data_IF_517874715998
#
_entry.id   IF_517874715998
#
_cell.length_a   1.000
_cell.length_b   1.000
_cell.length_c   1.000
_cell.angle_alpha   90.00
_cell.angle_beta   90.00
_cell.angle_gamma   90.00
#
_symmetry.space_group_name_H-M   'P 1'
#
loop_
_entity.id
_entity.type
_entity.pdbx_description
1 polymer ?
#
# COMPACT_ATOMS: atom_id res chain seq x y z
N UNK A 1 -6.57 14.51 -43.74
CA UNK A 1 -7.51 13.58 -43.70
C UNK A 1 -7.09 13.12 -42.71
N UNK A 2 -7.51 13.71 -41.02
CA UNK A 2 -7.59 13.68 -40.12
C UNK A 2 -7.98 12.12 -39.61
N UNK A 3 -7.27 10.81 -39.19
CA UNK A 3 -7.56 9.86 -38.27
C UNK A 3 -6.87 10.21 -37.03
N UNK A 4 -8.33 10.36 -36.31
CA UNK A 4 -7.75 10.42 -35.01
C UNK A 4 -7.26 9.36 -34.21
N UNK A 5 -6.62 9.03 -33.87
CA UNK A 5 -5.94 7.87 -32.86
C UNK A 5 -6.78 7.46 -31.85
N UNK A 6 -7.79 7.40 -31.73
CA UNK A 6 -8.50 6.74 -30.36
C UNK A 6 -7.38 5.75 -29.42
N UNK A 7 -7.53 6.48 -28.72
CA UNK A 7 -6.76 5.42 -27.50
C UNK A 7 -7.97 4.45 -26.68
N UNK A 8 -7.25 3.18 -27.07
CA UNK A 8 -8.19 2.10 -26.67
C UNK A 8 -7.50 1.52 -25.39
N UNK A 9 -8.13 2.76 -24.31
CA UNK A 9 -7.65 2.45 -22.45
C UNK A 9 -8.68 1.00 -22.21
N UNK A 10 -7.94 0.21 -21.61
CA UNK A 10 -8.43 -1.13 -21.41
C UNK A 10 -10.03 -1.70 -20.60
N UNK A 11 -10.82 -0.38 -21.19
CA UNK A 11 -12.12 -0.44 -19.89
C UNK A 11 -13.53 -1.14 -20.43
N UNK A 12 -13.72 -2.23 -21.08
CA UNK A 12 -14.65 -2.82 -20.91
C UNK A 12 -15.16 -3.88 -20.07
N UNK A 13 -13.46 -4.89 -19.74
CA UNK A 13 -13.71 -5.64 -19.29
C UNK A 13 -13.45 -6.20 -17.46
N UNK A 14 -13.29 -4.80 -16.64
CA UNK A 14 -13.71 -4.76 -15.70
C UNK A 14 -14.84 -4.19 -14.69
N UNK A 15 -16.08 -3.92 -15.76
CA UNK A 15 -17.24 -3.49 -15.76
C UNK A 15 -18.56 -4.04 -15.03
N UNK A 16 -18.22 -4.73 -14.03
CA UNK A 16 -19.73 -5.01 -13.52
C UNK A 16 -20.34 -3.93 -12.97
N UNK A 17 -21.58 -3.52 -12.79
CA UNK A 17 -22.14 -2.43 -12.51
C UNK A 17 -22.32 -2.16 -10.85
N UNK A 18 -21.70 -2.04 -10.08
CA UNK A 18 -21.49 -1.86 -9.31
C UNK A 18 -21.46 -0.48 -8.59
N UNK A 19 -22.94 0.17 -9.17
CA UNK A 19 -23.08 1.54 -8.63
C UNK A 19 -22.92 1.68 -6.82
N UNK A 20 -21.79 2.10 -6.47
CA UNK A 20 -21.93 2.77 -5.13
C UNK A 20 -21.67 3.94 -4.94
N UNK A 21 -22.50 5.15 -4.85
CA UNK A 21 -21.72 6.72 -4.69
C UNK A 21 -21.04 6.89 -3.31
N UNK A 22 -20.25 7.57 -3.58
CA UNK A 22 -19.10 8.08 -2.56
C UNK A 22 -19.73 8.08 -1.31
N UNK A 23 -19.97 7.51 -0.58
CA UNK A 23 -21.14 6.88 0.85
C UNK A 23 -20.35 7.63 2.22
N UNK A 24 -20.30 9.01 2.50
CA UNK A 24 -19.52 9.54 4.13
C UNK A 24 -19.63 8.22 5.06
N UNK A 25 -18.77 8.11 5.86
CA UNK A 25 -18.25 7.14 6.66
C UNK A 25 -19.88 6.55 7.55
N UNK A 26 -20.14 5.41 7.50
CA UNK A 26 -21.24 5.24 8.50
C UNK A 26 -21.07 5.37 9.95
N UNK A 27 -21.78 6.10 10.45
CA UNK A 27 -21.50 6.47 12.01
C UNK A 27 -22.74 5.14 12.30
N UNK A 28 -21.52 4.58 13.08
CA UNK A 28 -22.18 2.90 13.63
C UNK A 28 -23.13 3.35 15.43
N UNK A 29 -24.32 2.84 15.54
CA UNK A 29 -24.11 3.69 16.55
C UNK A 29 -24.09 2.77 17.75
N UNK A 30 -23.48 2.81 18.88
CA UNK A 30 -23.29 2.16 19.96
C UNK A 30 -23.70 0.29 20.08
N UNK A 31 -24.89 0.48 19.70
CA UNK A 31 -25.59 -0.79 20.08
C UNK A 31 -25.18 -1.57 18.64
N UNK A 32 -24.83 -1.20 17.75
CA UNK A 32 -24.54 -2.07 16.68
C UNK A 32 -23.28 -2.52 16.47
N UNK A 33 -22.24 -1.74 16.85
CA UNK A 33 -21.08 -1.87 17.44
C UNK A 33 -21.15 -3.21 17.89
N UNK A 34 -21.70 -2.85 19.18
CA UNK A 34 -21.72 -4.04 20.20
C UNK A 34 -22.42 -5.35 19.87
N UNK A 35 -23.27 -5.50 19.00
CA UNK A 35 -23.59 -6.25 18.59
C UNK A 35 -22.54 -7.44 17.15
N UNK A 36 -22.14 -6.31 16.66
CA UNK A 36 -20.94 -7.06 15.41
C UNK A 36 -19.82 -7.24 16.63
N UNK A 37 -19.63 -6.99 17.64
CA UNK A 37 -18.72 -7.27 18.08
C UNK A 37 -18.70 -8.60 19.20
N UNK A 38 -20.30 -8.74 19.32
CA UNK A 38 -21.00 -10.17 20.05
C UNK A 38 -21.05 -11.24 19.28
N UNK A 39 -20.95 -10.96 18.12
CA UNK A 39 -21.06 -11.73 16.76
C UNK A 39 -19.95 -12.54 16.91
N UNK A 40 -19.32 -13.22 17.87
CA UNK A 40 -18.08 -13.90 17.76
C UNK A 40 -17.93 -15.56 16.94
N UNK A 41 -17.27 -15.63 16.11
CA UNK A 41 -16.71 -16.72 15.19
C UNK A 41 -14.81 -17.01 15.02
N UNK A 42 -14.78 -18.25 13.91
CA UNK A 42 -13.06 -18.01 14.38
C UNK A 42 -13.79 -18.30 12.49
N UNK A 43 -12.02 -17.96 12.27
CA UNK A 43 -11.40 -18.42 10.83
C UNK A 43 -10.25 -18.65 10.65
N UNK A 44 -10.01 -19.04 9.24
CA UNK A 44 -8.46 -19.99 9.52
C UNK A 44 -7.43 -18.80 9.00
N UNK A 45 -6.31 -19.16 9.32
CA UNK A 45 -5.10 -18.18 8.42
C UNK A 45 -4.70 -18.69 7.00
N UNK A 46 -4.70 -17.87 6.10
CA UNK A 46 -4.18 -18.35 4.62
C UNK A 46 -2.67 -17.96 4.69
N UNK A 47 -1.30 -18.80 4.62
CA UNK A 47 -0.16 -18.20 4.89
C UNK A 47 0.47 -18.62 3.66
N UNK A 48 1.18 -16.92 2.71
CA UNK A 48 1.45 -16.96 1.36
C UNK A 48 3.23 -17.05 1.85
N UNK A 49 3.68 -16.97 0.75
CA UNK A 49 4.96 -16.75 0.62
C UNK A 49 5.25 -16.67 -0.83
N UNK A 50 6.58 -16.84 -1.21
CA UNK A 50 7.45 -17.07 -2.34
C UNK A 50 8.33 -18.54 -2.52
N UNK A 51 7.71 -19.32 -3.33
CA UNK A 51 8.43 -20.64 -2.96
C UNK A 51 10.02 -20.23 -3.89
N UNK A 52 10.25 -19.32 -4.66
CA UNK A 52 11.70 -19.49 -5.74
C UNK A 52 12.65 -18.85 -4.41
N UNK A 53 12.30 -17.89 -3.42
CA UNK A 53 13.26 -17.38 -2.40
C UNK A 53 14.34 -16.23 -3.25
N UNK A 54 13.96 -15.98 -4.22
CA UNK A 54 14.11 -14.72 -5.32
C UNK A 54 13.37 -13.85 -5.58
N UNK A 55 13.90 -12.45 -5.76
CA UNK A 55 13.09 -11.23 -6.33
C UNK A 55 12.72 -11.35 -7.58
N UNK A 56 13.37 -11.98 -8.31
CA UNK A 56 13.52 -12.15 -9.50
C UNK A 56 12.49 -12.69 -9.89
N UNK A 57 11.89 -13.65 -9.20
CA UNK A 57 10.14 -14.49 -9.52
C UNK A 57 8.84 -13.86 -8.54
N UNK A 58 8.47 -13.33 -8.81
CA UNK A 58 6.99 -12.60 -7.81
C UNK A 58 6.18 -13.53 -7.69
N UNK A 59 6.56 -15.12 -8.34
CA UNK A 59 4.96 -16.07 -8.26
C UNK A 59 4.84 -16.61 -6.53
N UNK A 60 3.82 -16.42 -5.83
CA UNK A 60 3.39 -16.91 -4.95
C UNK A 60 3.07 -18.26 -4.64
N UNK A 61 2.89 -18.62 -3.93
CA UNK A 61 2.00 -19.71 -3.52
C UNK A 61 2.18 -19.60 -1.63
N UNK A 62 0.26 -20.30 -1.32
CA UNK A 62 0.01 -20.23 -0.02
C UNK A 62 -0.45 -22.05 0.62
N UNK A 63 0.06 -21.80 2.25
CA UNK A 63 -0.67 -22.94 2.61
C UNK A 63 -1.81 -22.46 3.85
N UNK A 64 -2.36 -23.27 4.42
CA UNK A 64 -3.23 -23.05 5.66
C UNK A 64 -2.32 -23.16 6.70
N UNK A 65 -2.62 -22.39 7.68
CA UNK A 65 -1.91 -22.14 9.18
C UNK A 65 -2.04 -23.49 9.92
N UNK A 66 -1.25 -24.01 10.33
CA UNK A 66 -1.22 -25.47 11.38
C UNK A 66 -0.62 -24.98 12.28
N UNK A 67 -1.58 -25.90 13.28
CA UNK A 67 -0.81 -26.42 14.72
C UNK A 67 0.18 -27.36 14.91
N UNK A 68 0.56 -27.48 15.64
CA UNK A 68 2.25 -28.05 16.24
C UNK A 68 1.57 -29.65 15.40
N UNK A 69 0.34 -30.09 16.29
CA UNK A 69 -0.35 -31.37 15.81
C UNK A 69 -0.77 -31.43 14.36
N UNK A 70 0.00 -30.85 13.31
CA UNK A 70 -0.83 -30.57 12.56
C UNK A 70 -2.23 -30.26 11.63
N UNK A 71 -3.00 -29.98 12.57
CA UNK A 71 -4.56 -29.53 12.29
C UNK A 71 -4.53 -27.94 12.19
N UNK A 72 -5.43 -28.05 11.48
CA UNK A 72 -5.53 -26.53 10.92
C UNK A 72 -5.86 -25.55 12.03
N UNK A 73 -5.00 -24.65 11.77
CA UNK A 73 -4.95 -23.48 12.88
C UNK A 73 -6.11 -22.48 12.65
N UNK A 74 -6.84 -21.97 13.72
CA UNK A 74 -8.01 -20.81 13.58
C UNK A 74 -8.11 -19.97 14.54
N UNK A 75 -8.30 -19.06 14.52
CA UNK A 75 -8.41 -17.77 15.07
C UNK A 75 -10.04 -16.66 15.76
N UNK A 76 -10.35 -16.64 16.96
CA UNK A 76 -11.58 -16.20 16.87
C UNK A 76 -11.80 -15.25 16.82
N UNK A 77 -12.70 -14.31 16.69
CA UNK A 77 -13.32 -13.07 16.43
C UNK A 77 -14.47 -13.11 16.05
N UNK A 78 -14.55 -11.38 15.16
CA UNK A 78 -15.77 -11.24 14.50
C UNK A 78 -15.26 -10.76 12.99
N UNK A 79 -16.19 -10.28 12.23
CA UNK A 79 -16.28 -9.96 10.69
C UNK A 79 -17.32 -8.74 10.94
N UNK A 80 -16.26 -7.45 10.07
CA UNK A 80 -16.94 -6.44 9.92
C UNK A 80 -16.64 -5.99 7.91
N UNK A 81 -18.27 -5.85 7.86
CA UNK A 81 -17.76 -5.26 6.21
C UNK A 81 -19.05 -4.64 5.36
N UNK A 82 -18.74 -4.03 4.33
CA UNK A 82 -19.68 -3.01 3.54
C UNK A 82 -20.25 -3.97 2.56
N UNK A 83 -19.00 -5.06 2.10
CA UNK A 83 -19.40 -5.82 0.96
C UNK A 83 -18.41 -7.17 1.09
N UNK A 84 -18.60 -8.17 0.60
CA UNK A 84 -18.00 -9.77 0.88
C UNK A 84 -16.71 -9.72 0.82
N UNK A 85 -15.83 -8.80 -0.23
CA UNK A 85 -14.79 -8.54 -0.49
C UNK A 85 -13.19 -7.83 0.15
N UNK A 86 -14.38 -6.80 0.94
CA UNK A 86 -13.70 -5.98 1.58
C UNK A 86 -13.38 -6.23 3.01
N UNK A 87 -14.13 -7.60 3.42
CA UNK A 87 -14.03 -7.72 4.87
C UNK A 87 -13.15 -7.69 5.65
N UNK A 88 -12.78 -7.76 7.05
CA UNK A 88 -11.78 -7.57 7.80
C UNK A 88 -12.22 -8.08 9.10
N UNK A 89 -11.38 -8.96 9.65
CA UNK A 89 -11.85 -9.98 10.76
C UNK A 89 -10.99 -9.67 11.73
N UNK A 90 -11.70 -8.95 13.19
CA UNK A 90 -11.04 -8.73 14.11
C UNK A 90 -10.62 -10.04 15.27
N UNK A 91 -9.42 -9.63 16.06
CA UNK A 91 -9.55 -10.26 16.34
C UNK A 91 -8.06 -10.48 17.69
N UNK A 92 -8.32 -10.91 18.67
CA UNK A 92 -7.66 -10.80 19.73
C UNK A 92 -6.20 -11.07 19.66
N UNK A 93 -5.67 -12.12 18.83
CA UNK A 93 -4.37 -13.04 18.49
C UNK A 93 -3.47 -11.35 17.87
N UNK A 94 -2.37 -11.69 18.33
CA UNK A 94 -1.39 -10.79 18.24
C UNK A 94 -0.78 -11.44 16.40
N UNK A 95 -0.40 -10.04 15.71
CA UNK A 95 0.37 -10.52 14.26
C UNK A 95 1.16 -11.55 14.44
N UNK A 96 2.26 -10.99 15.62
CA UNK A 96 3.49 -12.14 15.79
C UNK A 96 3.26 -13.64 16.32
N UNK A 97 1.98 -14.19 17.20
CA UNK A 97 1.56 -15.18 17.19
C UNK A 97 0.97 -15.60 15.44
N UNK A 98 0.37 -14.84 15.09
CA UNK A 98 0.03 -15.22 13.73
C UNK A 98 0.73 -15.62 12.46
N UNK A 99 2.10 -14.85 12.76
CA UNK A 99 3.72 -15.06 11.52
C UNK A 99 3.78 -15.67 12.39
N UNK A 100 4.36 -16.44 13.54
CA UNK A 100 5.26 -17.37 13.88
C UNK A 100 4.49 -18.78 13.82
N UNK A 101 3.12 -18.45 13.40
CA UNK A 101 2.28 -19.98 12.99
C UNK A 101 2.14 -19.89 11.42
N UNK A 102 2.27 -19.12 10.71
CA UNK A 102 2.74 -19.28 9.12
C UNK A 102 3.93 -19.74 8.64
N UNK A 103 5.18 -19.25 9.40
CA UNK A 103 6.43 -19.39 9.31
C UNK A 103 6.88 -20.73 10.06
N UNK A 104 6.17 -21.55 10.86
CA UNK A 104 6.25 -22.89 11.20
C UNK A 104 5.67 -23.62 10.10
N UNK A 105 4.81 -23.10 9.97
CA UNK A 105 3.87 -24.17 8.63
C UNK A 105 4.67 -23.91 7.26
N UNK A 106 5.21 -23.37 7.13
CA UNK A 106 5.46 -22.88 5.45
C UNK A 106 7.29 -23.30 5.81
N UNK A 107 7.90 -23.35 6.86
CA UNK A 107 9.14 -24.15 6.71
C UNK A 107 10.10 -23.16 5.76
N UNK A 108 9.81 -21.73 5.68
CA UNK A 108 10.35 -21.13 4.65
C UNK A 108 11.51 -20.04 5.02
N UNK A 109 12.29 -21.05 5.73
CA UNK A 109 13.34 -19.83 6.61
C UNK A 109 14.69 -19.43 5.22
N UNK A 110 14.40 -18.52 4.47
CA UNK A 110 15.05 -17.70 3.98
C UNK A 110 14.33 -16.38 3.57
N UNK A 111 15.41 -15.40 3.33
CA UNK A 111 15.44 -13.81 3.23
C UNK A 111 13.97 -13.51 2.45
N UNK A 112 14.23 -13.90 0.98
CA UNK A 112 12.89 -13.53 0.37
C UNK A 112 11.58 -14.69 0.06
N UNK A 113 11.50 -14.56 1.62
CA UNK A 113 10.20 -15.77 1.68
C UNK A 113 9.09 -14.56 1.43
N UNK A 114 9.04 -13.88 1.86
CA UNK A 114 7.82 -12.52 2.06
C UNK A 114 6.84 -13.15 2.39
N UNK A 115 6.47 -13.85 4.26
CA UNK A 115 5.65 -14.04 4.61
C UNK A 115 4.70 -13.15 4.54
N UNK A 116 3.41 -13.35 3.84
CA UNK A 116 1.96 -12.75 4.32
C UNK A 116 0.88 -13.29 4.83
N UNK A 117 0.02 -12.81 5.58
CA UNK A 117 -1.03 -13.63 5.70
C UNK A 117 -2.67 -12.98 5.84
N UNK A 118 -3.34 -13.99 5.95
CA UNK A 118 -4.99 -13.39 5.93
C UNK A 118 -5.91 -14.21 7.05
N UNK A 119 -6.74 -13.83 6.93
CA UNK A 119 -7.93 -14.45 7.44
C UNK A 119 -8.65 -15.20 5.88
N UNK A 120 -9.22 -16.08 5.93
CA UNK A 120 -10.34 -16.90 4.77
C UNK A 120 -10.76 -18.19 5.27
N UNK A 121 -11.97 -18.35 5.13
CA UNK A 121 -12.97 -19.47 5.77
C UNK A 121 -12.58 -20.73 4.61
N UNK A 122 -12.61 -20.73 3.68
CA UNK A 122 -12.50 -21.12 2.34
C UNK A 122 -11.16 -20.79 1.08
N UNK A 123 -11.06 -21.84 0.37
CA UNK A 123 -9.86 -21.45 -0.72
C UNK A 123 -10.73 -20.58 -1.67
N UNK A 124 -11.89 -20.27 -1.56
CA UNK A 124 -12.59 -19.53 -2.21
C UNK A 124 -12.81 -17.86 -2.04
N UNK A 125 -12.43 -17.91 -0.47
CA UNK A 125 -12.38 -16.40 -0.07
C UNK A 125 -10.84 -15.77 -0.04
N UNK A 126 -11.42 -14.24 -0.53
CA UNK A 126 -10.41 -13.19 -0.55
C UNK A 126 -9.62 -13.26 0.60
N UNK A 127 -8.66 -12.14 0.25
CA UNK A 127 -7.31 -12.29 1.26
C UNK A 127 -7.93 -11.07 2.43
N UNK A 128 -8.77 -11.38 3.26
CA UNK A 128 -9.15 -10.78 4.38
C UNK A 128 -8.32 -10.04 5.19
N UNK A 129 -7.88 -8.90 5.74
CA UNK A 129 -7.08 -8.06 6.76
C UNK A 129 -7.67 -8.77 7.98
N UNK A 130 -6.12 -9.23 8.70
CA UNK A 130 -6.53 -9.86 9.96
C UNK A 130 -6.24 -8.18 11.13
N UNK A 131 -7.43 -7.78 11.75
CA UNK A 131 -6.76 -6.41 12.73
C UNK A 131 -6.90 -7.26 13.75
N UNK A 132 -5.83 -7.20 14.37
CA UNK A 132 -5.69 -7.31 15.82
C UNK A 132 -6.06 -6.04 17.15
N UNK A 133 -7.58 -6.75 17.50
CA UNK A 133 -7.54 -5.54 18.93
C UNK A 133 -6.87 -5.36 19.82
N UNK A 134 -6.77 -3.69 19.80
CA UNK A 134 -6.11 -3.41 20.60
C UNK A 134 -5.97 -3.91 22.55
N UNK A 135 -5.15 -4.26 23.45
CA UNK A 135 -5.55 -4.44 24.41
C UNK A 135 -5.68 -3.08 25.30
N UNK A 136 -6.45 -3.23 26.34
CA UNK A 136 -7.54 -2.31 26.89
C UNK A 136 -6.16 -1.27 27.86
N UNK A 137 -6.37 0.15 27.44
CA UNK A 137 -4.97 0.60 27.59
C UNK A 137 -4.95 0.97 29.21
N UNK A 138 -3.80 1.25 29.70
CA UNK A 138 -3.63 1.39 30.68
C UNK A 138 -2.75 2.60 30.81
N UNK A 139 -3.43 4.21 31.18
CA UNK A 139 -3.28 5.23 30.76
C UNK A 139 -2.54 5.96 30.01
N UNK A 140 -2.92 6.89 29.31
CA UNK A 140 -2.84 8.26 28.35
C UNK A 140 -1.49 9.03 27.89
N UNK A 141 -0.99 8.29 29.79
CA UNK A 141 0.68 9.37 30.12
C UNK A 141 1.30 8.50 29.18
N UNK A 142 0.89 7.21 28.68
CA UNK A 142 2.23 6.48 28.34
C UNK A 142 2.16 6.01 26.61
N UNK A 143 1.10 6.60 26.16
CA UNK A 143 0.64 6.26 24.03
C UNK A 143 2.00 6.36 23.75
N UNK A 144 2.20 5.17 22.99
CA UNK A 144 2.64 4.35 21.76
C UNK A 144 2.64 4.35 21.04
N UNK A 145 3.01 3.92 19.66
CA UNK A 145 2.56 3.75 18.48
C UNK A 145 3.08 2.05 18.47
N UNK A 146 1.49 1.76 18.45
CA UNK A 146 1.30 -0.17 18.20
C UNK A 146 0.87 -0.08 16.94
N UNK A 147 1.01 0.38 16.17
CA UNK A 147 0.51 0.18 14.72
C UNK A 147 0.36 1.02 13.62
N UNK A 148 0.94 0.58 12.39
CA UNK A 148 0.79 1.98 11.07
C UNK A 148 -0.10 1.95 10.42
N UNK A 149 -0.73 2.45 9.82
CA UNK A 149 -2.17 2.38 9.10
C UNK A 149 -1.78 3.62 7.74
N UNK A 150 -1.76 3.00 6.60
CA UNK A 150 -1.13 3.58 5.23
C UNK A 150 -2.14 4.30 4.39
N UNK A 151 -2.42 5.21 4.05
CA UNK A 151 -3.23 5.34 3.07
C UNK A 151 -2.26 5.93 1.63
N UNK A 152 -2.83 5.81 0.50
CA UNK A 152 -1.96 6.32 -0.66
C UNK A 152 -2.64 5.38 -1.83
N UNK A 153 -1.81 5.49 -3.28
CA UNK A 153 -1.69 4.67 -4.07
C UNK A 153 -1.32 3.31 -4.33
N UNK A 154 -0.58 2.54 -5.90
CA UNK A 154 -0.07 1.76 -6.26
C UNK A 154 1.18 1.63 -5.25
N UNK A 155 2.33 2.76 -5.04
CA UNK A 155 3.20 2.67 -4.60
C UNK A 155 3.29 2.09 -2.75
N UNK A 156 2.40 2.02 -2.45
CA UNK A 156 1.79 1.58 -1.36
C UNK A 156 0.79 0.48 -1.13
N UNK A 157 0.32 0.40 -2.02
CA UNK A 157 -1.03 -1.04 -1.81
C UNK A 157 -0.75 -2.06 -2.12
N UNK A 158 -0.87 -3.29 -0.90
CA UNK A 158 -0.43 -4.43 -0.58
C UNK A 158 -1.46 -5.53 -1.19
N UNK A 159 -2.66 -5.00 -1.58
CA UNK A 159 -3.65 -6.12 -2.41
C UNK A 159 -5.23 -5.49 -2.20
N UNK A 160 -5.38 -4.43 -1.99
CA UNK A 160 -6.71 -3.78 -2.07
C UNK A 160 -7.14 -3.59 -3.80
N UNK A 161 -6.46 -2.99 -4.57
CA UNK A 161 -6.75 -3.56 -5.78
C UNK A 161 -6.85 -5.07 -6.42
N UNK A 162 -6.21 -5.70 -5.92
CA UNK A 162 -5.88 -7.00 -5.91
C UNK A 162 -6.51 -7.81 -5.65
N UNK A 163 -7.77 -7.47 -4.67
CA UNK A 163 -9.31 -8.47 -4.09
C UNK A 163 -10.08 -7.92 -4.96
N UNK A 164 -10.52 -6.50 -5.34
CA UNK A 164 -11.06 -5.96 -5.98
C UNK A 164 -11.06 -6.44 -7.43
N UNK A 165 -10.44 -6.95 -8.14
CA UNK A 165 -9.85 -7.38 -9.51
C UNK A 165 -10.04 -9.06 -9.65
N UNK A 166 -10.11 -9.34 -8.01
CA UNK A 166 -10.64 -10.95 -8.26
C UNK A 166 -8.84 -11.39 -8.76
N UNK A 167 -8.08 -11.14 -8.43
CA UNK A 167 -6.68 -11.50 -8.41
C UNK A 167 -6.09 -11.51 -9.60
N UNK A 168 -6.67 -10.94 -10.71
CA UNK A 168 -6.05 -10.88 -12.03
C UNK A 168 -5.19 -9.44 -12.55
N UNK A 169 -5.60 -8.41 -11.33
CA UNK A 169 -5.19 -7.10 -11.23
C UNK A 169 -4.13 -7.01 -10.27
N UNK A 170 -2.74 -6.57 -9.89
CA UNK A 170 -1.77 -6.86 -11.01
C UNK A 170 -1.59 -8.30 -11.42
N UNK A 171 -0.58 -9.11 -12.31
CA UNK A 171 -1.13 -10.31 -12.59
C UNK A 171 0.20 -10.88 -11.44
N UNK A 172 -0.05 -12.07 -10.73
CA UNK A 172 0.38 -12.63 -10.16
C UNK A 172 1.24 -13.47 -10.04
N UNK A 173 2.04 -13.50 -11.70
CA UNK A 173 3.41 -14.18 -12.13
C UNK A 173 4.04 -13.39 -12.36
N UNK A 174 4.25 -12.12 -12.57
CA UNK A 174 4.96 -11.02 -12.81
C UNK A 174 4.56 -9.63 -11.54
N UNK A 175 3.69 -9.59 -11.09
CA UNK A 175 4.06 -8.32 -9.81
C UNK A 175 3.50 -9.67 -8.18
N UNK A 176 4.41 -9.11 -7.03
CA UNK A 176 4.29 -9.76 -5.81
C UNK A 176 2.44 -9.30 -5.43
N UNK A 177 1.92 -10.49 -5.40
CA UNK A 177 0.86 -10.96 -4.70
C UNK A 177 -0.10 -9.92 -4.49
N UNK A 178 -0.42 -8.88 -6.10
CA UNK A 178 -1.33 -7.81 -5.41
C UNK A 178 -0.53 -6.60 -5.50
N UNK A 179 1.00 -6.11 -5.02
CA UNK A 179 1.84 -5.48 -5.28
C UNK A 179 2.53 -4.85 -6.47
N UNK A 180 2.36 -3.15 -6.42
CA UNK A 180 2.55 -2.89 -7.91
C UNK A 180 4.17 -2.82 -7.45
N UNK A 181 4.89 -3.99 -7.00
CA UNK A 181 6.41 -4.45 -7.33
C UNK A 181 6.75 -5.73 -7.19
N UNK A 182 7.74 -6.31 -7.73
CA UNK A 182 8.50 -7.38 -7.43
C UNK A 182 8.91 -8.14 -5.98
N UNK A 183 8.15 -7.65 -4.96
CA UNK A 183 8.10 -8.23 -3.23
C UNK A 183 7.58 -6.63 -2.71
N UNK A 184 8.03 -6.96 -1.23
CA UNK A 184 7.47 -6.25 -0.26
C UNK A 184 7.72 -4.70 -0.75
N UNK A 185 6.75 -3.69 -0.21
CA UNK A 185 6.42 -2.21 -0.33
C UNK A 185 6.90 -1.68 0.66
N UNK A 186 7.45 -0.52 0.54
CA UNK A 186 8.23 0.64 1.75
C UNK A 186 7.50 0.53 2.84
N UNK A 187 6.18 0.72 3.38
CA UNK A 187 5.58 0.83 4.50
C UNK A 187 5.51 -0.68 5.02
N UNK A 188 5.25 -1.95 4.36
CA UNK A 188 5.86 -3.09 4.87
C UNK A 188 6.94 -2.59 5.69
N UNK A 189 8.06 -2.68 4.94
CA UNK A 189 9.32 -2.90 5.23
C UNK A 189 9.49 -2.29 6.24
N UNK A 190 8.81 -0.81 6.24
CA UNK A 190 8.76 0.19 7.78
C UNK A 190 8.12 -0.48 9.24
N UNK A 191 7.17 -1.78 8.54
CA UNK A 191 6.12 -2.22 9.67
C UNK A 191 7.02 -3.06 10.03
N UNK A 192 7.93 -4.36 9.29
CA UNK A 192 9.06 -4.83 9.54
C UNK A 192 10.03 -4.65 10.26
N UNK A 193 10.90 -3.28 10.29
CA UNK A 193 12.02 -2.70 10.96
C UNK A 193 11.33 -2.29 12.27
N UNK A 194 10.36 -1.68 12.45
CA UNK A 194 9.55 -1.89 14.16
C UNK A 194 8.93 -2.56 14.60
N UNK A 195 8.60 -3.88 14.40
CA UNK A 195 7.90 -4.89 14.91
C UNK A 195 6.26 -4.44 15.07
N UNK A 196 5.89 -3.85 13.87
CA UNK A 196 4.53 -3.28 14.35
C UNK A 196 3.66 -4.06 13.00
N UNK A 197 2.32 -3.83 13.62
CA UNK A 197 1.05 -4.21 12.77
C UNK A 197 1.05 -3.40 11.66
N UNK A 198 0.82 -3.44 9.94
CA UNK A 198 0.74 -2.85 8.74
C UNK A 198 -0.91 -2.71 8.71
N UNK A 199 -1.76 -1.76 8.57
CA UNK A 199 -3.05 -1.91 7.87
C UNK A 199 -3.47 -0.86 6.72
N UNK A 200 -3.63 -1.45 5.48
CA UNK A 200 -3.22 -0.96 4.39
C UNK A 200 -4.91 0.03 4.26
N UNK A 201 -4.80 0.92 3.73
CA UNK A 201 -6.40 1.65 2.80
C UNK A 201 -5.59 2.07 1.15
N UNK A 202 -4.30 2.33 1.34
CA UNK A 202 -3.66 2.79 -0.05
C UNK A 202 -4.55 1.77 -1.54
N UNK A 203 -4.70 2.31 -2.60
CA UNK A 203 -5.33 1.54 -3.40
C UNK A 203 -4.52 2.03 -4.58
N UNK A 204 -4.08 0.86 -5.35
CA UNK A 204 -3.20 0.67 -6.80
C UNK A 204 -4.52 1.85 -7.64
N UNK A 205 -3.32 2.91 -8.22
CA UNK A 205 -4.18 3.83 -9.05
C UNK A 205 -5.28 4.58 -8.64
N UNK A 206 -5.50 5.03 -7.56
CA UNK A 206 -6.20 5.76 -6.67
C UNK A 206 -5.71 7.26 -7.17
N UNK A 207 -6.33 7.57 -7.02
CA UNK A 207 -6.14 9.36 -7.41
C UNK A 207 -6.29 10.13 -5.57
N UNK A 208 -6.32 11.34 -5.86
CA UNK A 208 -7.51 12.19 -5.03
C UNK A 208 -8.85 12.36 -4.98
N UNK A 209 -8.91 11.86 -6.01
CA UNK A 209 -11.03 11.39 -5.70
C UNK A 209 -10.87 10.49 -6.76
N UNK A 210 -12.43 9.80 -6.54
CA UNK A 210 -12.51 8.14 -7.22
C UNK A 210 -12.65 8.23 -8.69
N UNK A 211 -12.03 7.83 -9.64
CA UNK A 211 -11.67 7.80 -10.80
C UNK A 211 -13.05 6.74 -11.15
N UNK A 212 -12.77 5.48 -10.88
CA UNK A 212 -13.65 4.36 -11.46
C UNK A 212 -14.16 3.74 -10.20
N UNK A 213 -15.60 3.35 -9.61
CA UNK A 213 -15.82 2.46 -9.18
C UNK A 213 -15.46 1.48 -7.80
N UNK A 214 -14.04 0.89 -9.10
CA UNK A 214 -12.98 0.41 -7.96
C UNK A 214 -11.75 1.02 -7.40
N UNK A 215 -11.30 1.85 -8.27
CA UNK A 215 -9.84 3.32 -8.08
C UNK A 215 -11.24 4.59 -6.57
N UNK A 216 -10.90 3.99 -5.52
CA UNK A 216 -11.06 5.01 -4.70
C UNK A 216 -10.05 5.77 -3.85
N UNK A 217 -10.63 7.14 -4.61
CA UNK A 217 -9.51 8.35 -4.13
C UNK A 217 -9.23 8.30 -2.52
N UNK A 218 -8.12 8.94 -2.56
CA UNK A 218 -7.53 9.28 -1.16
C UNK A 218 -9.00 9.68 0.05
N UNK A 219 -9.93 10.49 -0.18
CA UNK A 219 -10.85 10.90 0.87
C UNK A 219 -11.81 9.54 1.30
N UNK A 220 -12.18 9.19 0.23
CA UNK A 220 -12.77 7.48 0.01
C UNK A 220 -12.13 6.78 1.53
N UNK A 221 -10.52 6.46 1.18
CA UNK A 221 -9.78 5.72 1.71
C UNK A 221 -9.88 6.19 3.08
N UNK A 222 -9.92 7.46 3.22
CA UNK A 222 -9.73 8.19 4.59
C UNK A 222 -11.50 7.43 5.52
N UNK A 223 -12.33 8.01 4.40
CA UNK A 223 -13.79 7.54 5.07
C UNK A 223 -13.90 5.96 5.30
N UNK A 224 -13.39 5.54 4.63
CA UNK A 224 -13.47 3.50 4.79
C UNK A 224 -12.92 3.58 6.19
N UNK A 225 -11.39 4.10 6.49
CA UNK A 225 -10.88 3.61 7.40
C UNK A 225 -12.02 4.33 8.58
N UNK A 226 -12.31 5.20 8.97
CA UNK A 226 -12.80 6.14 9.73
C UNK A 226 -14.47 5.01 10.28
N UNK A 227 -15.02 4.48 9.21
CA UNK A 227 -15.83 3.36 9.43
C UNK A 227 -15.58 2.02 10.20
N UNK A 228 -14.30 1.70 9.78
CA UNK A 228 -14.02 0.31 9.95
C UNK A 228 -13.22 0.75 11.53
N UNK A 229 -12.57 1.35 11.64
CA UNK A 229 -11.70 1.94 12.99
C UNK A 229 -12.56 1.52 14.37
N UNK A 230 -13.87 1.91 14.22
CA UNK A 230 -15.08 2.15 15.06
C UNK A 230 -15.23 0.67 15.53
N UNK A 231 -15.04 -0.35 14.56
CA UNK A 231 -15.26 -1.91 15.93
C UNK A 231 -14.07 -2.11 15.86
N UNK A 232 -12.88 -1.51 15.98
CA UNK A 232 -11.71 -2.27 16.79
C UNK A 232 -12.22 -1.91 18.18
N UNK A 233 -11.90 -2.98 18.97
CA UNK A 233 -11.61 -2.79 20.42
C UNK A 233 -10.81 -1.79 20.65
N UNK A 234 -10.53 -1.08 22.29
CA UNK A 234 -9.58 -0.40 22.92
C UNK A 234 -8.92 0.48 21.88
N UNK A 235 -9.53 0.48 21.03
CA UNK A 235 -9.02 1.64 19.64
C UNK A 235 -8.44 3.03 20.06
N UNK A 236 -7.47 3.60 20.00
CA UNK A 236 -7.13 4.46 20.58
C UNK A 236 -6.05 5.31 19.30
N UNK A 237 -6.49 6.56 18.55
CA UNK A 237 -5.61 6.67 17.48
C UNK A 237 -4.42 7.88 17.44
N UNK A 238 -4.10 7.79 18.63
CA UNK A 238 -2.88 8.60 19.34
C UNK A 238 -1.66 7.61 19.39
N UNK A 239 -2.20 6.05 19.29
CA UNK A 239 -1.61 4.91 19.35
C UNK A 239 -1.28 4.28 18.09
N UNK A 240 -1.63 5.37 16.63
CA UNK A 240 -1.47 4.92 15.26
C UNK A 240 -0.59 6.04 14.53
N UNK A 241 0.48 5.34 13.97
CA UNK A 241 1.04 6.00 12.86
C UNK A 241 0.38 5.93 11.63
N UNK A 242 0.16 7.23 11.09
CA UNK A 242 -0.64 7.15 9.63
C UNK A 242 0.60 7.22 8.80
N UNK A 243 0.65 6.70 7.42
CA UNK A 243 1.88 6.81 6.78
C UNK A 243 1.14 7.05 5.42
N UNK A 244 1.29 8.61 4.64
CA UNK A 244 0.62 8.76 3.14
C UNK A 244 1.79 9.19 2.34
N UNK A 245 1.40 8.62 1.41
CA UNK A 245 1.74 9.11 0.04
C UNK A 245 0.79 8.57 -1.36
N UNK A 246 0.86 10.24 -1.95
CA UNK A 246 -0.74 9.99 -2.70
C UNK A 246 -0.50 11.27 -3.81
N UNK A 247 -0.62 11.10 -5.46
CA UNK A 247 -0.58 12.10 -5.87
C UNK A 247 0.18 11.69 -6.95
N UNK A 248 0.62 10.95 -7.56
CA UNK A 248 1.45 10.46 -8.40
C UNK A 248 0.67 10.13 -9.82
N UNK A 249 0.00 9.21 -9.40
CA UNK A 249 -1.53 8.65 -10.71
C UNK A 249 -2.26 10.00 -10.54
N UNK A 250 -2.85 10.99 -9.80
CA UNK A 250 -3.29 12.30 -10.56
C UNK A 250 -2.71 12.95 -11.63
N UNK A 251 -0.98 13.12 -11.35
CA UNK A 251 0.04 13.83 -12.39
C UNK A 251 0.10 13.40 -14.05
N UNK A 252 0.28 11.84 -13.44
CA UNK A 252 0.85 10.96 -14.71
C UNK A 252 -0.75 10.12 -15.27
N UNK A 253 -1.40 9.68 -14.81
CA UNK A 253 -2.57 8.95 -15.58
C UNK A 253 -3.88 10.17 -15.87
N UNK A 254 -4.41 10.40 -15.04
CA UNK A 254 -5.11 11.26 -14.99
C UNK A 254 -5.69 13.00 -15.48
N UNK A 255 -3.98 12.94 -15.43
CA UNK A 255 -4.06 14.57 -16.01
C UNK A 255 -4.55 15.83 -14.67
N UNK A 256 -4.54 16.04 -14.11
CA UNK A 256 -5.42 16.03 -12.67
C UNK A 256 -4.32 17.88 -12.61
N UNK A 257 -4.76 18.84 -12.22
CA UNK A 257 -3.96 20.03 -11.73
C UNK A 257 -3.48 20.06 -10.14
N UNK A 258 -2.28 20.70 -9.94
CA UNK A 258 -1.68 20.32 -8.74
C UNK A 258 -3.12 21.16 -7.28
N UNK A 259 -3.55 22.24 -7.90
CA UNK A 259 -4.93 22.73 -7.37
C UNK A 259 -6.08 21.68 -7.05
N UNK A 260 -6.30 20.74 -7.72
CA UNK A 260 -7.26 19.97 -7.65
C UNK A 260 -6.97 18.47 -6.52
N UNK A 261 -5.34 18.60 -6.49
CA UNK A 261 -5.12 17.22 -5.85
C UNK A 261 -4.55 18.11 -3.99
N UNK A 262 -4.20 18.87 -4.28
CA UNK A 262 -3.94 20.03 -3.06
C UNK A 262 -5.20 20.25 -2.43
N UNK A 263 -6.35 20.22 -2.82
CA UNK A 263 -7.71 20.01 -1.65
C UNK A 263 -7.82 18.70 -1.83
N UNK A 264 -7.71 17.67 -2.10
CA UNK A 264 -8.14 16.24 -1.80
C UNK A 264 -6.92 16.22 -0.69
N UNK A 265 -6.07 16.45 -1.03
CA UNK A 265 -4.90 15.76 0.00
C UNK A 265 -5.61 16.77 1.53
N UNK A 266 -5.91 18.14 1.46
CA UNK A 266 -6.22 18.84 2.16
C UNK A 266 -7.74 18.15 3.06
N UNK A 267 -8.80 18.07 2.21
CA UNK A 267 -10.00 17.63 2.91
C UNK A 267 -9.99 15.78 3.41
N UNK A 268 -8.50 15.20 3.08
CA UNK A 268 -8.37 13.88 3.94
C UNK A 268 -7.64 13.67 4.65
N UNK A 269 -6.56 14.69 4.95
CA UNK A 269 -5.40 14.79 6.10
C UNK A 269 -6.68 16.04 7.67
N UNK A 270 -7.28 16.71 6.88
CA UNK A 270 -7.89 17.36 8.11
C UNK A 270 -9.30 16.30 8.28
N UNK A 271 -10.00 15.21 7.51
CA UNK A 271 -10.74 14.35 8.27
C UNK A 271 -10.25 13.67 8.80
N UNK A 272 -8.91 12.95 8.98
CA UNK A 272 -7.69 12.09 9.53
C UNK A 272 -7.45 13.10 10.96
N UNK A 273 -6.93 14.39 10.81
CA UNK A 273 -7.05 14.99 12.22
C UNK A 273 -8.21 14.95 13.08
N UNK A 274 -9.43 15.15 12.56
CA UNK A 274 -11.13 15.62 12.87
C UNK A 274 -11.68 14.48 13.82
N UNK A 275 -10.64 13.19 13.47
CA UNK A 275 -11.08 11.57 13.99
C UNK A 275 -9.80 11.73 14.76
N UNK A 276 -8.91 11.69 15.24
CA UNK A 276 -8.08 11.80 16.85
C UNK A 276 -6.70 11.77 16.09
N UNK A 277 -6.40 11.31 14.85
CA UNK A 277 -5.38 10.86 14.28
C UNK A 277 -4.45 12.44 14.90
N UNK A 278 -2.94 12.25 15.38
CA UNK A 278 -1.68 13.27 16.27
C UNK A 278 -0.88 12.72 15.35
N UNK A 279 -0.53 11.66 14.77
CA UNK A 279 1.28 10.83 14.56
C UNK A 279 0.73 10.57 13.20
N UNK A 280 1.55 11.20 12.14
CA UNK A 280 1.52 11.49 10.44
C UNK A 280 3.14 11.55 10.09
N UNK A 281 3.41 10.47 9.53
CA UNK A 281 4.54 10.59 8.35
C UNK A 281 4.19 10.54 6.88
N UNK A 282 4.44 11.26 6.05
CA UNK A 282 4.10 12.20 4.74
C UNK A 282 5.39 11.52 4.30
N UNK A 283 5.07 10.91 2.70
CA UNK A 283 6.39 10.80 1.69
C UNK A 283 6.20 12.23 0.64
N UNK A 284 7.09 12.68 0.22
CA UNK A 284 6.68 13.99 -0.99
C UNK A 284 6.93 13.04 -1.91
N UNK A 285 5.95 13.30 -3.15
CA UNK A 285 6.27 12.70 -4.66
C UNK A 285 7.50 12.51 -4.86
N UNK A 286 8.25 11.38 -5.47
CA UNK A 286 9.37 11.37 -6.40
C UNK A 286 9.45 12.00 -7.67
N UNK A 287 10.66 12.46 -8.25
CA UNK A 287 10.24 12.70 -9.59
C UNK A 287 9.95 11.50 -10.44
N UNK A 288 8.30 10.80 -11.04
CA UNK A 288 8.67 10.09 -11.73
C UNK A 288 8.46 10.15 -13.10
N UNK A 289 9.13 11.53 -13.90
CA UNK A 289 9.71 11.52 -14.88
C UNK A 289 10.93 11.13 -15.38
N UNK A 290 10.89 10.79 -14.49
CA UNK A 290 12.82 9.72 -14.59
C UNK A 290 11.89 7.98 -15.34
N UNK A 291 11.26 7.59 -15.12
CA UNK A 291 10.30 6.81 -15.09
C UNK A 291 10.59 6.00 -16.22
N UNK A 292 11.09 4.83 -16.55
CA UNK A 292 10.98 4.47 -17.57
C UNK A 292 9.60 4.41 -19.36
N UNK A 293 8.65 4.84 -18.71
CA UNK A 293 7.25 4.71 -19.48
C UNK A 293 7.70 6.36 -19.80
N UNK A 294 8.28 7.54 -19.47
CA UNK A 294 8.42 8.68 -20.26
C UNK A 294 9.27 8.39 -21.82
N UNK A 295 9.93 7.15 -21.37
CA UNK A 295 11.14 7.02 -23.12
C UNK A 295 9.69 6.74 -24.33
N UNK A 296 8.35 6.65 -23.98
CA UNK A 296 7.25 6.02 -24.85
C UNK A 296 6.35 7.76 -24.93
N UNK A 297 6.70 8.60 -24.04
CA UNK A 297 5.73 9.50 -23.95
C UNK A 297 6.29 10.64 -24.56
N UNK A 298 5.38 11.89 -25.02
CA UNK A 298 6.29 13.18 -25.59
C UNK A 298 7.01 13.91 -24.54
N UNK A 299 8.39 14.49 -24.68
CA UNK A 299 9.01 14.97 -24.15
C UNK A 299 8.78 15.86 -23.34
N UNK A 300 7.15 16.94 -23.53
CA UNK A 300 6.77 18.08 -22.85
C UNK A 300 5.97 17.19 -21.85
N UNK A 301 5.32 16.14 -22.07
CA UNK A 301 4.52 15.69 -20.70
C UNK A 301 5.79 15.00 -19.76
N UNK A 302 7.16 15.08 -19.67
CA UNK A 302 8.04 14.93 -18.66
C UNK A 302 7.85 15.97 -18.15
N UNK A 303 8.54 16.94 -18.43
CA UNK A 303 8.83 18.18 -18.08
C UNK A 303 7.47 18.92 -17.09
N UNK A 304 6.17 18.48 -17.89
CA UNK A 304 5.27 19.11 -17.03
C UNK A 304 4.33 18.46 -16.29
N UNK A 305 4.95 16.99 -15.81
CA UNK A 305 4.87 15.70 -14.58
C UNK A 305 5.54 16.45 -13.83
N UNK A 306 7.22 16.77 -14.06
CA UNK A 306 8.13 17.29 -13.06
C UNK A 306 7.36 18.18 -12.62
N UNK A 307 6.91 19.41 -13.28
CA UNK A 307 6.66 20.51 -12.68
C UNK A 307 4.88 20.32 -11.53
N UNK A 308 4.43 19.86 -11.78
CA UNK A 308 3.00 19.70 -11.21
C UNK A 308 3.97 18.60 -9.74
N UNK A 309 4.30 17.79 -9.66
CA UNK A 309 5.57 17.31 -8.39
C UNK A 309 6.05 18.31 -7.83
N UNK A 310 7.21 19.07 -8.46
CA UNK A 310 7.77 19.93 -7.53
C UNK A 310 6.68 20.82 -6.85
N UNK A 311 5.74 21.75 -7.32
CA UNK A 311 4.89 22.45 -7.32
C UNK A 311 3.50 21.96 -6.08
N UNK A 312 3.45 20.69 -6.24
CA UNK A 312 2.85 19.83 -5.09
C UNK A 312 3.64 19.74 -3.92
N UNK A 313 4.79 18.99 -3.80
CA UNK A 313 5.77 18.70 -2.93
C UNK A 313 5.82 19.92 -2.21
N UNK A 314 5.97 21.19 -2.81
CA UNK A 314 6.25 22.41 -1.71
C UNK A 314 4.64 22.98 -1.28
N UNK A 315 3.35 22.41 -1.67
CA UNK A 315 2.51 22.75 -1.11
C UNK A 315 2.49 21.75 -0.11
N UNK A 316 2.56 20.56 -0.04
CA UNK A 316 2.50 19.75 1.03
C UNK A 316 3.96 20.19 1.95
N UNK A 317 4.84 20.75 1.60
CA UNK A 317 5.73 20.73 2.86
C UNK A 317 5.06 22.39 4.20
N UNK A 318 4.65 23.38 3.04
CA UNK A 318 3.47 24.23 3.54
C UNK A 318 2.28 23.79 4.34
N UNK A 319 1.98 22.64 4.08
CA UNK A 319 0.58 21.89 5.00
C UNK A 319 1.13 21.19 5.79
N UNK A 320 2.43 20.50 6.07
CA UNK A 320 2.95 19.47 7.19
C UNK A 320 3.52 20.82 8.22
N UNK A 321 4.24 21.79 7.62
CA UNK A 321 4.49 23.00 8.49
C UNK A 321 2.80 24.05 9.35
N UNK A 322 1.67 23.71 9.04
CA UNK A 322 0.72 24.43 9.11
C UNK A 322 0.38 23.41 10.50
N UNK A 323 0.24 22.02 10.31
CA UNK A 323 0.04 21.48 10.83
C UNK A 323 0.60 21.10 12.20
N UNK A 324 1.54 21.09 11.85
CA UNK A 324 2.98 21.14 13.34
C UNK A 324 2.55 22.41 14.43
N UNK A 325 2.50 23.24 13.33
CA UNK A 325 2.27 24.56 14.25
C UNK A 325 0.83 24.34 15.26
N UNK A 326 -0.09 23.28 14.89
CA UNK A 326 -1.65 23.34 15.46
C UNK A 326 -0.82 22.14 16.70
N UNK A 327 0.12 21.58 16.72
CA UNK A 327 0.69 20.62 18.05
C UNK A 327 0.79 19.31 17.52
N UNK A 328 0.23 18.96 16.46
CA UNK A 328 0.52 17.46 15.66
C UNK A 328 1.82 16.94 15.47
N UNK A 329 2.31 15.76 15.35
CA UNK A 329 3.13 15.08 14.87
C UNK A 329 3.34 15.07 13.67
N UNK A 330 3.44 15.79 12.78
CA UNK A 330 3.78 14.96 11.42
C UNK A 330 5.10 15.44 11.11
N UNK A 331 5.43 14.49 9.88
CA UNK A 331 7.06 14.45 9.22
C UNK A 331 6.68 14.46 8.47
N UNK A 332 7.18 15.26 7.34
CA UNK A 332 7.75 15.39 5.73
C UNK A 332 8.95 14.65 5.09
N UNK A 333 9.07 13.76 4.85
CA UNK A 333 10.13 13.12 4.36
C UNK A 333 10.47 13.41 2.43
N UNK A 334 11.69 13.78 2.55
CA UNK A 334 12.13 14.02 1.36
C UNK A 334 12.20 12.62 0.68
N UNK A 335 11.55 12.14 0.11
CA UNK A 335 12.05 11.12 -0.98
C UNK A 335 11.85 12.08 -2.32
N UNK A 336 11.87 12.99 -2.65
CA UNK A 336 12.21 13.63 -3.99
C UNK A 336 13.59 13.66 -3.56
N UNK A 337 14.30 14.16 -3.07
CA UNK A 337 15.91 14.48 -2.79
C UNK A 337 16.33 13.37 -2.71
N UNK A 338 16.15 12.18 -2.33
CA UNK A 338 16.45 10.71 -1.73
C UNK A 338 16.98 9.87 -3.80
N UNK A 339 15.35 9.96 -4.12
CA UNK A 339 15.80 9.84 -5.63
C UNK A 339 16.67 10.48 -6.79
N UNK A 340 16.49 11.63 -6.51
CA UNK A 340 17.49 12.28 -7.39
C UNK A 340 18.97 11.75 -6.67
N UNK A 341 19.25 11.57 -5.52
CA UNK A 341 20.89 10.58 -5.06
C UNK A 341 20.58 9.33 -5.70
N UNK A 342 19.69 8.64 -5.44
CA UNK A 342 19.85 6.97 -6.22
C UNK A 342 19.89 6.99 -7.44
N UNK A 343 19.36 8.11 -8.35
CA UNK A 343 20.19 8.04 -9.69
C UNK A 343 21.34 8.91 -10.00
N UNK A 344 21.65 9.76 -8.83
CA UNK A 344 22.84 10.03 -9.66
C UNK A 344 24.02 9.08 -9.03
N UNK A 345 23.68 8.43 -7.83
CA UNK A 345 25.06 7.57 -7.21
C UNK A 345 24.34 6.60 -7.01
N UNK A 346 23.75 5.24 -8.14
CA UNK A 346 23.46 4.24 -7.77
C UNK A 346 23.87 3.21 -6.89
N UNK A 347 25.14 3.18 -7.51
CA UNK A 347 26.35 2.33 -6.56
C UNK A 347 25.99 2.47 -5.05
N UNK A 348 25.81 3.81 -4.43
CA UNK A 348 26.16 3.78 -3.10
C UNK A 348 24.69 3.22 -2.61
N UNK A 349 23.68 2.62 -3.44
CA UNK A 349 22.67 2.39 -2.89
C UNK A 349 22.38 0.70 -3.57
N UNK A 350 23.20 -0.04 -4.11
CA UNK A 350 23.66 -1.70 -4.33
C UNK A 350 22.65 -1.34 -6.20
N UNK A 351 22.40 -0.23 -6.68
CA UNK A 351 21.73 -0.26 -7.60
C UNK A 351 22.66 -0.24 -8.76
N UNK A 352 22.59 -0.98 -10.10
CA UNK A 352 23.17 -1.04 -11.40
C UNK A 352 22.72 -0.09 -12.48
N UNK A 353 21.11 -0.58 -12.65
CA UNK A 353 20.45 0.59 -13.39
C UNK A 353 19.33 0.98 -12.85
N UNK A 354 18.83 1.86 -13.24
CA UNK A 354 18.16 3.51 -12.60
C UNK A 354 17.62 4.19 -13.78
N UNK A 355 17.78 3.60 -15.28
CA UNK A 355 17.07 4.19 -16.18
C UNK A 355 15.99 3.48 -17.07
N UNK A 356 16.36 2.06 -16.83
CA UNK A 356 15.45 0.61 -17.78
C UNK A 356 14.43 0.12 -16.68
N UNK A 357 13.75 -0.94 -17.00
CA UNK A 357 12.49 -1.38 -16.19
C UNK A 357 13.98 -2.86 -16.13
N UNK A 358 13.74 -3.83 -15.14
CA UNK A 358 13.97 -5.06 -15.39
C UNK A 358 13.13 -5.90 -15.99
N UNK A 359 11.74 -6.15 -16.04
CA UNK A 359 10.88 -5.92 -16.72
C UNK A 359 11.20 -6.29 -18.07
N UNK A 360 11.45 -7.22 -19.23
CA UNK A 360 11.41 -6.71 -20.95
C UNK A 360 10.23 -6.49 -21.55
N UNK A 361 10.08 -4.95 -20.60
CA UNK A 361 8.67 -4.12 -21.57
C UNK A 361 9.19 -2.72 -22.12
N UNK A 362 9.21 -2.58 -23.48
CA UNK A 362 9.53 -2.13 -24.79
C UNK A 362 8.14 -0.85 -25.17
N UNK A 363 7.06 -0.79 -23.95
CA UNK A 363 6.27 0.53 -24.11
C UNK A 363 5.87 0.54 -22.82
N UNK A 364 4.69 1.48 -22.87
CA UNK A 364 4.02 1.66 -21.89
C UNK A 364 2.62 1.82 -22.15
N UNK A 365 1.84 0.98 -21.55
CA UNK A 365 0.20 0.17 -21.35
C UNK A 365 -0.13 -0.73 -20.11
N UNK A 366 -1.62 -0.14 -19.49
CA UNK A 366 -2.29 -0.49 -18.79
C UNK A 366 -1.74 -2.25 -18.70
N UNK A 367 -2.21 -2.38 -19.92
CA UNK A 367 -2.36 -4.48 -19.86
C UNK A 367 -1.25 -4.82 -19.73
N UNK A 368 -0.06 -4.47 -19.35
CA UNK A 368 1.28 -4.94 -19.00
C UNK A 368 0.78 -5.45 -17.59
N UNK A 369 0.18 -4.90 -16.74
CA UNK A 369 -0.32 -5.09 -15.78
C UNK A 369 -1.09 -6.40 -15.71
N UNK A 370 -1.65 -7.03 -16.54
CA UNK A 370 -2.54 -7.75 -16.64
C UNK A 370 -1.68 -8.84 -17.24
N UNK A 371 -0.49 -8.65 -17.77
CA UNK A 371 -0.04 -9.90 -18.24
C UNK A 371 1.03 -10.29 -17.03
N UNK A 372 1.79 -11.56 -17.77
CA UNK A 372 2.98 -12.01 -17.16
C UNK A 372 4.37 -11.85 -18.17
N UNK A 373 5.12 -11.27 -17.54
CA UNK A 373 6.57 -10.56 -18.52
C UNK A 373 7.68 -11.55 -18.05
N UNK A 374 8.52 -11.35 -19.00
CA UNK A 374 10.08 -12.21 -18.97
C UNK A 374 10.95 -11.24 -18.10
N UNK A 375 12.16 -11.30 -17.48
CA UNK A 375 12.97 -10.70 -17.51
C UNK A 375 13.83 -9.92 -18.63
N UNK A 376 14.54 -8.75 -18.77
CA UNK A 376 15.55 -8.53 -19.30
C UNK A 376 16.66 -9.49 -19.26
N UNK A 377 17.79 -9.60 -20.35
CA UNK A 377 18.66 -10.42 -19.99
C UNK A 377 19.94 -9.70 -19.07
N UNK A 378 19.76 -8.50 -19.04
CA UNK A 378 20.54 -8.22 -17.97
C UNK A 378 20.25 -8.10 -16.39
N UNK A 379 18.88 -7.81 -16.26
CA UNK A 379 18.66 -8.00 -15.07
C UNK A 379 18.52 -9.48 -14.50
N UNK A 380 18.30 -10.33 -15.37
CA UNK A 380 18.31 -11.98 -15.34
C UNK A 380 20.15 -12.12 -14.92
N UNK A 381 21.05 -11.82 -15.47
CA UNK A 381 22.06 -11.58 -15.17
C UNK A 381 22.90 -11.54 -13.65
N UNK A 382 22.18 -10.36 -13.37
CA UNK A 382 22.39 -9.37 -12.38
C UNK A 382 22.03 -9.04 -11.04
N UNK A 383 20.45 -10.06 -11.31
CA UNK A 383 19.30 -10.02 -10.40
C UNK A 383 18.40 -8.33 -9.87
N UNK A 384 17.04 -8.78 -9.82
CA UNK A 384 16.23 -7.46 -9.81
C UNK A 384 16.65 -6.85 -8.28
N UNK A 385 17.19 -6.79 -7.31
CA UNK A 385 18.00 -6.33 -6.61
C UNK A 385 18.82 -5.21 -6.84
N UNK A 386 18.97 -5.00 -8.39
CA UNK A 386 20.26 -3.88 -9.06
C UNK A 386 19.16 -3.15 -9.65
N UNK A 387 18.25 -2.90 -10.02
CA UNK A 387 17.45 -2.67 -10.64
C UNK A 387 16.68 -1.39 -9.85
N UNK A 388 16.59 0.00 -10.38
CA UNK A 388 15.41 0.69 -9.41
C UNK A 388 14.00 0.34 -10.07
N UNK A 389 14.01 0.23 -10.93
CA UNK A 389 12.80 0.10 -11.84
C UNK A 389 12.25 -1.48 -12.16
N UNK A 390 10.98 -2.26 -11.35
CA UNK A 390 10.44 -3.55 -11.94
C UNK A 390 10.15 -2.96 -13.13
N UNK A 391 9.18 -2.66 -13.54
CA UNK A 391 8.48 -2.45 -14.86
C UNK A 391 8.78 -0.64 -15.29
N UNK A 392 7.75 -0.55 -16.39
CA UNK A 392 8.25 0.80 -16.53
C UNK A 392 7.99 1.86 -15.92
N UNK A 393 7.29 1.42 -14.32
CA UNK A 393 6.54 3.01 -13.81
C UNK A 393 6.86 2.54 -12.40
N UNK A 394 6.89 1.84 -12.34
CA UNK A 394 6.77 0.86 -10.53
C UNK A 394 8.65 1.07 -10.41
N UNK A 395 8.76 1.14 -8.85
CA UNK A 395 9.89 0.61 -8.20
C UNK A 395 10.45 -0.85 -8.22
N UNK A 396 11.26 -1.14 -8.19
CA UNK A 396 11.54 -2.40 -7.22
C UNK A 396 12.06 -2.61 -5.66
N UNK A 397 11.35 -3.68 -5.30
CA UNK A 397 11.33 -4.17 -3.98
C UNK A 397 12.89 -3.41 -3.11
N UNK A 398 13.54 -3.91 -4.01
CA UNK A 398 15.01 -3.11 -2.99
C UNK A 398 15.12 -1.49 -2.98
N UNK A 399 13.99 -1.20 -4.25
CA UNK A 399 14.43 0.43 -3.82
C UNK A 399 13.55 0.72 -2.60
N UNK A 400 11.83 -0.18 -2.71
CA UNK A 400 11.06 0.11 -1.63
C UNK A 400 11.99 0.10 -0.52
N UNK A 401 12.81 -0.96 -0.25
CA UNK A 401 13.87 -1.37 0.61
C UNK A 401 14.31 0.13 1.54
N UNK A 402 14.81 0.70 0.18
CA UNK A 402 15.88 1.84 0.31
C UNK A 402 14.89 2.91 1.42
N UNK A 403 14.04 3.35 0.15
CA UNK A 403 13.26 4.34 0.88
C UNK A 403 12.61 4.08 2.16
N UNK A 404 12.56 2.44 2.52
CA UNK A 404 12.38 2.40 4.03
C UNK A 404 13.00 2.33 5.08
N UNK A 405 14.49 1.95 4.98
CA UNK A 405 15.36 2.40 5.21
C UNK A 405 15.67 3.79 5.85
N UNK A 406 15.81 4.26 4.59
CA UNK A 406 15.79 5.90 5.18
C UNK A 406 14.66 6.49 5.62
N UNK A 407 14.00 6.21 5.60
CA UNK A 407 12.82 6.47 6.48
C UNK A 407 13.05 6.16 7.82
N UNK A 408 13.53 5.35 8.20
CA UNK A 408 13.58 4.57 9.59
C UNK A 408 14.17 5.29 10.58
N UNK A 409 15.29 5.47 9.54
CA UNK A 409 16.41 6.37 10.33
C UNK A 409 16.83 7.85 10.44
N UNK A 410 16.01 8.49 9.38
CA UNK A 410 15.58 9.74 9.39
C UNK A 410 14.53 10.54 9.93
N UNK A 411 13.41 9.71 9.48
CA UNK A 411 12.33 10.06 9.72
C UNK A 411 10.97 9.60 10.98
N UNK A 412 11.41 8.35 11.62
CA UNK A 412 11.05 7.66 12.61
C UNK A 412 11.42 8.16 14.33
N UNK A 413 12.62 8.57 13.99
CA UNK A 413 12.94 9.09 15.55
C UNK A 413 11.92 9.98 16.27
N UNK A 414 11.54 10.80 15.39
CA UNK A 414 10.29 12.01 15.76
C UNK A 414 9.19 11.63 16.45
N UNK A 415 9.22 9.81 16.24
CA UNK A 415 8.08 9.44 16.85
C UNK A 415 7.88 8.53 17.93
N UNK A 416 7.16 8.26 19.47
CA UNK A 416 6.86 7.72 20.10
C UNK A 416 6.52 6.09 20.01
N UNK A 417 7.51 5.57 19.98
CA UNK A 417 7.38 3.85 19.81
C UNK A 417 7.25 3.17 21.53
#
# INVERSE_FOLDING_TARGET
>A
MNQTIRTIGLLPFLVLPFYGASAQAEDLSANKIANLQQDETKTYVRCWYRPSGSHDDASTSWEWALKDNGSYYSINGYWYSKTAWKNMFYTDVSQDTIRERCEATLNANYDAADITFFAADTRLSYNHTIWTNDDASNNDNTSKINKVVTFGDSISDTGNIYNASQWIFPNDKTWFLGHFSNGLVWNEYLALEKGLPNYNWAVGGAAGSDQYVVLTGLTSQVESYVEYMQLAKNYDTKDTLVTLEIGLNDFVNYDRSVAEVSADFTEAVDNLIDNGIENMLILALVDASIAPQFKYADPSKADEVKAKIVEYNAFVEGKVAEYQAQGLNFVLYDTFSLFEDIVANPSNYGLRNTSDSCLDINRSASSDYLKSHNLRSDCATYGSDTYLFWGVTHPSTQTHKIISDAVVENALPNFNF
#
